data_IF_080804485938
#
_entry.id   IF_080804485938
#
_cell.length_a   1.000
_cell.length_b   1.000
_cell.length_c   1.000
_cell.angle_alpha   90.00
_cell.angle_beta   90.00
_cell.angle_gamma   90.00
#
_symmetry.space_group_name_H-M   'P 1'
#
loop_
_entity.id
_entity.type
_entity.pdbx_description
1 polymer ?
#
# COMPACT_ATOMS: atom_id res chain seq x y z
N UNK A 1 17.02 -0.58 9.01
CA UNK A 1 16.50 -0.27 10.67
C UNK A 1 15.66 -0.73 11.22
N UNK A 2 15.94 -0.87 12.18
CA UNK A 2 14.70 -2.06 12.81
C UNK A 2 13.22 -1.25 12.14
N UNK A 3 12.70 -1.96 11.88
CA UNK A 3 11.18 -1.76 11.05
C UNK A 3 10.33 -1.61 12.60
N UNK A 4 11.04 -0.35 13.38
CA UNK A 4 10.36 -0.31 14.01
C UNK A 4 9.51 0.77 14.16
N UNK A 5 8.04 0.71 13.52
CA UNK A 5 7.35 1.84 13.53
C UNK A 5 7.11 2.73 14.24
N UNK A 6 6.69 4.04 13.76
CA UNK A 6 6.61 5.09 14.93
C UNK A 6 5.11 4.65 14.95
N UNK A 7 4.71 5.44 15.83
CA UNK A 7 3.33 5.20 16.45
C UNK A 7 2.27 5.67 15.49
N UNK A 8 2.42 6.55 14.90
CA UNK A 8 1.48 7.68 13.86
C UNK A 8 2.51 8.04 12.78
N UNK A 9 2.58 7.66 11.82
CA UNK A 9 3.16 8.48 10.49
C UNK A 9 2.17 9.20 9.74
N UNK A 10 1.02 8.87 9.86
CA UNK A 10 0.17 9.21 8.80
C UNK A 10 -1.68 9.05 9.76
N UNK A 11 -2.31 9.75 9.62
CA UNK A 11 -3.59 9.25 10.47
C UNK A 11 -4.72 9.46 9.49
N UNK A 12 -5.67 8.82 9.46
CA UNK A 12 -6.81 8.71 8.34
C UNK A 12 -8.04 8.45 9.07
N UNK A 13 -8.91 9.35 8.34
CA UNK A 13 -10.39 9.21 8.56
C UNK A 13 -10.97 7.87 9.39
N UNK A 14 -11.00 6.93 8.77
CA UNK A 14 -11.28 5.64 8.41
C UNK A 14 -10.16 4.64 8.47
N UNK A 15 -8.88 4.68 8.81
CA UNK A 15 -7.52 4.23 8.88
C UNK A 15 -7.44 2.87 7.86
N UNK A 16 -6.10 2.73 7.49
CA UNK A 16 -5.54 1.77 6.28
C UNK A 16 -6.51 0.42 6.77
N UNK A 17 -7.06 -0.52 5.95
CA UNK A 17 -7.30 -1.92 6.18
C UNK A 17 -6.49 -2.55 5.91
N UNK A 18 -5.75 -2.79 5.17
CA UNK A 18 -4.04 -3.19 4.97
C UNK A 18 -3.24 -2.88 4.57
N UNK A 19 -1.92 -3.03 4.60
CA UNK A 19 -0.36 -2.29 4.19
C UNK A 19 0.39 -3.38 3.66
N UNK A 20 1.44 -3.51 2.90
CA UNK A 20 2.40 -3.42 2.31
C UNK A 20 3.94 -2.94 2.36
N UNK A 21 4.98 -3.55 1.99
CA UNK A 21 5.95 -2.34 2.30
C UNK A 21 7.32 -2.74 0.55
N UNK A 22 7.53 -1.86 0.58
CA UNK A 22 8.35 -2.52 -1.22
C UNK A 22 10.18 -2.74 -0.45
N UNK A 23 10.94 -3.39 -1.23
CA UNK A 23 12.31 -3.36 -0.69
C UNK A 23 13.03 -2.35 -0.24
N UNK A 24 12.34 -0.42 -0.59
CA UNK A 24 12.97 0.07 0.41
C UNK A 24 12.43 1.19 0.92
N UNK A 25 11.57 0.06 1.93
CA UNK A 25 10.90 0.53 3.06
C UNK A 25 9.76 1.33 2.99
N UNK A 26 9.16 1.95 1.58
CA UNK A 26 7.87 2.73 1.16
C UNK A 26 6.80 1.64 1.74
N UNK A 27 6.10 2.62 2.36
CA UNK A 27 4.80 1.91 2.98
C UNK A 27 3.08 2.33 2.22
N UNK A 28 2.53 1.14 2.02
CA UNK A 28 1.48 1.01 0.71
C UNK A 28 0.36 0.35 1.51
N UNK A 29 -0.55 1.86 1.76
CA UNK A 29 -1.76 1.43 2.87
C UNK A 29 -3.25 2.17 1.75
N UNK A 30 -3.82 0.73 1.84
CA UNK A 30 -5.35 0.14 1.60
C UNK A 30 -5.92 1.63 2.30
N UNK A 31 -6.56 1.87 1.47
CA UNK A 31 -7.40 3.17 2.48
C UNK A 31 -9.17 3.15 1.46
N UNK A 32 -10.07 2.58 2.66
CA UNK A 32 -11.24 2.63 1.82
C UNK A 32 -12.05 3.58 1.58
N UNK A 33 -11.68 4.51 2.36
CA UNK A 33 -12.45 6.16 2.30
C UNK A 33 -12.29 7.16 3.25
N UNK A 34 -12.67 8.20 3.12
CA UNK A 34 -13.84 8.52 2.06
C UNK A 34 -13.40 8.63 0.96
N UNK A 35 -14.76 8.92 -0.07
CA UNK A 35 -13.97 8.77 -1.42
C UNK A 35 -12.87 10.15 -2.04
N UNK A 36 -12.76 10.42 -1.35
CA UNK A 36 -11.51 11.37 -2.26
C UNK A 36 -10.40 10.99 -1.62
N UNK A 37 -10.23 9.84 -0.44
CA UNK A 37 -9.40 9.01 0.00
C UNK A 37 -9.23 7.97 -0.39
N UNK A 38 -9.90 7.38 -1.34
CA UNK A 38 -10.60 6.07 -1.29
C UNK A 38 -8.96 5.89 -2.30
N UNK A 39 -7.73 4.33 -1.95
CA UNK A 39 -7.25 4.27 -3.15
C UNK A 39 -6.07 3.62 -2.24
N UNK A 40 -4.52 3.32 -2.78
CA UNK A 40 -3.36 2.93 -1.90
C UNK A 40 -2.62 4.01 -2.08
N UNK A 41 -2.16 4.86 -0.49
CA UNK A 41 -1.42 6.09 -0.78
C UNK A 41 0.20 5.13 -0.34
N UNK A 42 0.79 5.82 -1.02
CA UNK A 42 2.37 5.40 -0.84
C UNK A 42 3.48 6.36 0.41
N UNK A 43 3.62 5.95 1.30
CA UNK A 43 4.57 6.65 2.27
C UNK A 43 5.63 6.10 2.19
N UNK A 44 7.10 7.10 2.20
CA UNK A 44 7.97 7.10 2.66
C UNK A 44 8.64 6.52 3.79
N UNK A 45 9.62 5.77 4.60
CA UNK A 45 9.68 5.33 5.78
C UNK A 45 9.39 6.38 6.52
N UNK A 46 9.49 7.80 6.26
CA UNK A 46 9.62 8.81 7.23
C UNK A 46 8.17 9.65 6.99
N UNK A 47 7.62 8.92 6.39
CA UNK A 47 5.83 9.28 6.37
C UNK A 47 5.78 10.43 5.20
N UNK A 48 6.24 10.59 4.41
CA UNK A 48 6.27 11.59 3.26
C UNK A 48 5.47 10.62 2.26
N UNK A 49 4.70 11.17 1.91
CA UNK A 49 3.65 11.05 0.68
C UNK A 49 4.37 11.35 -0.52
N UNK A 50 4.57 9.45 -1.25
CA UNK A 50 5.17 9.45 -2.10
C UNK A 50 4.35 9.42 -3.65
N UNK A 51 3.00 8.70 -3.38
CA UNK A 51 1.87 8.34 -4.73
C UNK A 51 0.66 8.38 -4.34
N UNK A 52 -0.32 8.39 -4.80
CA UNK A 52 -1.36 7.83 -4.68
C UNK A 52 -1.81 7.03 -5.93
N UNK A 53 -2.58 5.96 -6.03
CA UNK A 53 -3.26 4.98 -6.16
C UNK A 53 -4.62 4.98 -6.54
N UNK A 54 -5.27 5.14 -7.47
CA UNK A 54 -6.62 5.29 -7.48
C UNK A 54 -7.62 4.02 -7.61
N UNK A 55 -8.07 3.36 -6.97
CA UNK A 55 -8.94 2.52 -7.33
C UNK A 55 -10.56 2.29 -7.28
N UNK A 56 -11.26 1.59 -8.46
CA UNK A 56 -12.35 1.93 -8.51
C UNK A 56 -13.62 1.66 -7.44
N UNK A 57 -12.91 0.87 -6.67
CA UNK A 57 -13.78 0.39 -5.66
C UNK A 57 -13.28 0.41 -3.72
N UNK A 58 -13.72 0.61 -3.25
CA UNK A 58 -12.83 0.84 -1.69
C UNK A 58 -11.97 -0.29 -1.82
N UNK A 59 -10.85 -0.05 -1.46
CA UNK A 59 -9.39 -1.24 -1.46
C UNK A 59 -9.45 -1.65 0.34
N UNK A 60 -9.16 -3.17 0.57
CA UNK A 60 -9.16 -3.67 1.55
C UNK A 60 -7.97 -4.07 2.02
N UNK A 61 -7.37 -4.51 0.74
CA UNK A 61 -5.80 -5.07 1.17
C UNK A 61 -4.95 -4.52 0.53
N UNK A 62 -3.69 -4.90 0.11
CA UNK A 62 -2.78 -4.74 -0.85
C UNK A 62 -1.56 -5.55 -0.81
N UNK A 63 -1.12 -6.29 -1.30
CA UNK A 63 0.02 -7.18 -1.55
C UNK A 63 0.88 -7.18 -2.84
N UNK A 64 2.23 -7.58 -2.77
CA UNK A 64 3.01 -7.73 -3.68
C UNK A 64 2.94 -8.73 -4.30
N UNK A 65 3.50 -9.40 -5.52
CA UNK A 65 3.27 -10.60 -5.94
C UNK A 65 4.96 -11.46 -5.45
N UNK A 66 5.45 -11.98 -6.06
CA UNK A 66 6.39 -12.83 -5.67
C UNK A 66 7.41 -13.58 -7.18
N UNK A 67 8.39 -13.43 -7.02
CA UNK A 67 9.39 -14.01 -8.22
C UNK A 67 9.07 -13.45 -9.01
N UNK A 68 8.62 -13.08 -10.45
CA UNK A 68 8.73 -12.79 -11.63
C UNK A 68 7.54 -11.86 -11.18
N UNK A 69 6.94 -11.83 -10.40
CA UNK A 69 5.92 -10.66 -9.99
C UNK A 69 5.92 -9.81 -9.06
N UNK A 70 7.06 -9.92 -8.59
CA UNK A 70 7.92 -9.24 -7.21
C UNK A 70 7.73 -7.24 -7.35
N UNK A 71 7.43 -7.17 -8.53
CA UNK A 71 7.08 -5.59 -9.07
C UNK A 71 5.34 -5.57 -9.28
N UNK A 72 4.54 -6.43 -8.88
CA UNK A 72 3.23 -6.37 -9.30
C UNK A 72 2.77 -6.20 -7.79
N UNK A 73 1.60 -5.04 -7.48
CA UNK A 73 1.10 -4.60 -6.25
C UNK A 73 -0.47 -5.77 -6.66
N UNK A 74 -1.02 -6.07 -5.89
CA UNK A 74 -2.29 -6.43 -5.92
C UNK A 74 -3.22 -5.87 -5.19
N UNK A 75 -4.11 -5.49 -5.73
CA UNK A 75 -4.91 -4.60 -4.50
C UNK A 75 -6.88 -5.70 -4.20
N UNK A 76 -6.80 -5.90 -3.29
CA UNK A 76 -8.05 -6.56 -3.22
C UNK A 76 -9.20 -5.39 -2.91
N UNK A 77 -10.26 -5.39 -3.31
CA UNK A 77 -11.43 -4.22 -3.16
C UNK A 77 -12.68 -5.01 -3.18
N UNK A 78 -13.59 -4.61 -2.65
CA UNK A 78 -15.04 -4.92 -2.79
C UNK A 78 -15.52 -6.29 -3.10
N UNK A 79 -15.55 -5.85 -4.70
CA UNK A 79 -15.76 -7.34 -5.35
C UNK A 79 -14.77 -7.45 -6.59
N UNK A 80 -13.62 -6.78 -6.55
CA UNK A 80 -12.52 -7.29 -7.43
C UNK A 80 -11.25 -7.54 -7.18
N UNK A 81 -10.50 -7.83 -7.63
CA UNK A 81 -8.99 -8.24 -7.68
C UNK A 81 -8.17 -7.12 -8.90
N UNK A 82 -7.15 -5.88 -8.34
CA UNK A 82 -6.98 -4.88 -9.37
C UNK A 82 -5.78 -5.36 -9.03
N UNK A 83 -4.29 -5.06 -9.99
CA UNK A 83 -3.29 -5.07 -10.01
C UNK A 83 -2.75 -4.11 -10.83
N UNK A 84 -1.32 -3.69 -10.38
CA UNK A 84 -0.73 -2.13 -10.75
C UNK A 84 0.57 -2.84 -11.08
N UNK A 85 1.50 -2.91 -11.90
CA UNK A 85 3.26 -2.84 -12.37
C UNK A 85 3.85 -1.64 -11.54
N UNK A 86 4.44 -2.08 -10.87
CA UNK A 86 5.33 -0.64 -10.09
C UNK A 86 6.82 -0.80 -10.50
N UNK A 87 7.63 -0.14 -10.37
CA UNK A 87 9.14 -0.05 -10.44
C UNK A 87 9.58 -0.55 -9.36
N UNK A 88 8.75 -0.60 -7.86
CA UNK A 88 9.72 -1.41 -6.87
C UNK A 88 9.15 -2.36 -6.95
N UNK A 89 10.15 -2.91 -5.90
CA UNK A 89 9.92 -4.40 -5.37
C UNK A 89 9.34 -4.70 -4.00
N UNK A 90 8.47 -5.63 -3.98
CA UNK A 90 7.86 -5.43 -2.54
C UNK A 90 8.63 -6.85 -1.73
N UNK A 91 8.68 -6.30 -0.50
CA UNK A 91 9.54 -7.24 0.68
C UNK A 91 8.95 -7.90 0.89
N UNK A 92 9.80 -9.38 1.20
CA UNK A 92 8.61 -10.43 1.01
C UNK A 92 10.10 -11.22 2.78
N UNK A 93 9.45 -10.80 3.44
CA UNK A 93 10.65 -11.71 4.57
C UNK A 93 11.21 -12.69 4.42
N UNK A 94 12.00 -13.87 4.92
CA UNK A 94 12.43 -15.06 4.59
C UNK A 94 11.92 -15.35 5.72
#
# INVERSE_FOLDING_TARGET
>A
GSARFRKVLVTYETGPDGMTVDTDGNIYAAIPGPADQMGVHVYSPVGERLAFISVPQAPSNVTFGRGADARTLYITARTGLYRIRLNRTGHHPK
#
